data_IF_203574475685
#
_entry.id   IF_203574475685
#
_cell.length_a   1.000
_cell.length_b   1.000
_cell.length_c   1.000
_cell.angle_alpha   90.00
_cell.angle_beta   90.00
_cell.angle_gamma   90.00
#
_symmetry.space_group_name_H-M   'P 1'
#
loop_
_entity.id
_entity.type
_entity.pdbx_description
1 polymer ?
#
# COMPACT_ATOMS: atom_id res chain seq x y z
N UNK A 1 -6.57 3.87 10.78
CA UNK A 1 -6.44 1.91 10.44
C UNK A 1 -4.99 1.90 10.43
N UNK A 2 -4.91 0.52 11.00
CA UNK A 2 -3.34 -0.07 10.65
C UNK A 2 -3.31 -0.96 9.88
N UNK A 3 -1.73 -0.35 9.21
CA UNK A 3 -0.65 -0.57 7.92
C UNK A 3 -0.06 -1.48 8.50
N UNK A 4 0.71 -2.29 7.88
CA UNK A 4 1.71 -3.48 7.90
C UNK A 4 2.45 -3.45 6.22
N UNK A 5 2.78 -2.42 5.45
CA UNK A 5 3.69 -2.41 4.34
C UNK A 5 3.84 -3.61 3.75
N UNK A 6 2.91 -4.50 2.06
CA UNK A 6 3.42 -5.72 1.74
C UNK A 6 4.97 -5.81 1.44
N UNK A 7 5.41 -4.35 0.52
CA UNK A 7 6.72 -4.22 0.12
C UNK A 7 8.06 -5.65 1.08
N UNK A 8 8.55 -6.63 0.40
CA UNK A 8 9.41 -6.66 1.69
C UNK A 8 10.40 -6.20 2.02
N UNK A 9 10.94 -5.49 1.14
CA UNK A 9 11.88 -4.36 1.55
C UNK A 9 11.51 -2.99 2.70
N UNK A 10 10.09 -3.04 2.47
CA UNK A 10 9.46 -1.60 3.17
C UNK A 10 9.07 -2.63 4.73
N UNK A 11 10.00 -1.53 5.73
CA UNK A 11 9.42 -1.45 7.36
C UNK A 11 8.13 -0.67 7.85
N UNK A 12 8.16 0.13 6.82
CA UNK A 12 6.73 0.84 7.30
C UNK A 12 5.76 0.47 8.13
N UNK A 13 5.10 0.13 9.05
CA UNK A 13 4.29 -0.53 9.98
C UNK A 13 3.48 0.85 10.98
N UNK A 14 2.46 0.95 10.56
CA UNK A 14 1.81 2.00 11.71
C UNK A 14 0.61 1.97 11.59
N UNK A 15 -0.11 2.05 13.39
CA UNK A 15 -1.46 2.13 13.75
C UNK A 15 -1.74 3.48 14.05
N UNK A 16 -3.47 3.64 14.19
CA UNK A 16 -4.45 4.64 13.82
C UNK A 16 -3.43 5.75 13.43
N UNK A 17 -3.61 5.71 12.06
CA UNK A 17 -3.03 6.32 10.38
C UNK A 17 -4.15 6.20 9.94
N UNK A 18 -4.24 7.63 9.02
CA UNK A 18 -5.48 7.72 8.25
C UNK A 18 -5.17 6.82 6.61
N UNK A 19 -5.71 6.47 5.68
CA UNK A 19 -5.68 5.81 4.68
C UNK A 19 -4.93 6.33 3.76
N UNK A 20 -5.36 7.78 3.16
CA UNK A 20 -4.31 8.75 3.05
C UNK A 20 -3.19 8.93 3.31
N UNK A 21 -2.61 8.97 4.60
CA UNK A 21 -1.31 8.81 4.74
C UNK A 21 -0.71 7.59 4.61
N UNK A 22 -1.08 6.41 4.31
CA UNK A 22 -0.48 5.31 3.85
C UNK A 22 -0.16 5.32 2.29
N UNK A 23 -1.13 6.25 1.47
CA UNK A 23 -1.48 6.17 0.36
C UNK A 23 -0.52 7.13 -0.10
N UNK A 24 -0.05 8.31 0.71
CA UNK A 24 1.18 9.24 0.58
C UNK A 24 2.23 8.36 1.06
N UNK A 25 2.56 7.34 1.67
CA UNK A 25 4.12 6.07 1.76
C UNK A 25 3.94 5.56 0.41
N UNK A 26 2.99 4.85 -0.03
CA UNK A 26 3.00 4.26 -1.32
C UNK A 26 3.63 5.01 -2.06
N UNK A 27 3.07 6.05 -2.57
CA UNK A 27 3.32 7.13 -4.01
C UNK A 27 4.90 7.35 -3.50
N UNK A 28 5.23 7.71 -2.44
CA UNK A 28 7.02 8.21 -2.11
C UNK A 28 7.27 7.28 -2.47
N UNK A 29 7.02 6.26 -1.91
CA UNK A 29 8.37 4.86 -1.44
C UNK A 29 8.55 3.78 -2.38
N UNK A 30 7.28 3.66 -3.19
CA UNK A 30 7.02 2.59 -3.58
C UNK A 30 6.00 2.50 -5.08
N UNK A 31 6.29 4.01 -5.64
CA UNK A 31 5.76 4.43 -7.54
C UNK A 31 6.10 3.50 -8.31
N UNK A 32 7.29 2.98 -8.24
CA UNK A 32 8.01 1.96 -9.11
C UNK A 32 6.99 0.63 -9.11
N UNK A 33 7.30 0.34 -7.73
CA UNK A 33 7.22 -0.98 -7.85
C UNK A 33 4.85 -1.18 -7.83
N UNK A 34 4.49 0.15 -7.82
CA UNK A 34 3.25 0.08 -7.72
C UNK A 34 2.74 0.44 -9.61
N UNK A 35 3.24 0.92 -10.62
CA UNK A 35 3.55 1.21 -11.95
C UNK A 35 3.73 0.06 -12.26
N UNK A 36 4.59 -1.17 -11.64
CA UNK A 36 5.28 -1.93 -12.54
C UNK A 36 3.91 -3.22 -12.13
N UNK A 37 3.28 -2.99 -11.22
CA UNK A 37 2.27 -4.22 -11.17
C UNK A 37 0.69 -3.80 -12.00
N UNK A 38 0.63 -1.97 -12.26
CA UNK A 38 -0.03 -1.71 -12.63
C UNK A 38 -0.06 -1.99 -14.57
N UNK A 39 1.15 -2.16 -14.83
CA UNK A 39 1.54 -2.68 -16.26
C UNK A 39 1.32 -4.17 -16.41
N UNK A 40 2.12 -5.07 -14.97
CA UNK A 40 1.76 -6.49 -14.97
C UNK A 40 0.80 -7.40 -15.01
N UNK A 41 -0.46 -6.13 -14.49
CA UNK A 41 -1.87 -6.68 -14.46
C UNK A 41 -3.09 -6.12 -15.46
N UNK A 42 -2.23 -5.33 -16.38
CA UNK A 42 -2.39 -4.50 -17.18
C UNK A 42 -4.32 -3.69 -16.61
N UNK A 43 -3.84 -3.31 -14.98
CA UNK A 43 -4.73 -2.37 -14.35
C UNK A 43 -4.51 -0.69 -14.33
N UNK A 44 -4.90 0.26 -14.06
CA UNK A 44 -4.74 1.47 -13.79
C UNK A 44 -4.17 1.49 -12.10
N UNK A 45 -3.17 2.64 -12.49
CA UNK A 45 -2.53 3.02 -11.32
C UNK A 45 -3.17 2.99 -10.30
N UNK A 46 -4.57 3.77 -10.01
CA UNK A 46 -5.06 3.81 -8.83
C UNK A 46 -5.49 2.20 -8.23
N UNK A 47 -6.35 1.47 -9.24
CA UNK A 47 -6.45 -0.04 -9.26
C UNK A 47 -5.15 -0.62 -7.94
N UNK A 48 -4.23 -0.10 -8.96
CA UNK A 48 -2.73 -1.00 -7.94
C UNK A 48 -2.92 -0.29 -6.49
N UNK A 49 -3.06 0.90 -6.27
CA UNK A 49 -2.90 1.66 -5.05
C UNK A 49 -4.16 0.49 -4.38
N UNK A 50 -4.98 0.85 -4.69
CA UNK A 50 -6.47 0.48 -4.13
C UNK A 50 -6.24 -1.29 -3.37
N UNK A 51 -5.65 -2.05 -4.15
CA UNK A 51 -5.18 -3.39 -4.29
C UNK A 51 -4.02 -3.51 -2.86
N UNK A 52 -2.94 -2.63 -2.84
CA UNK A 52 -2.09 -2.65 -2.41
C UNK A 52 -2.10 -2.00 -0.58
N UNK A 53 -3.20 -1.03 -0.34
CA UNK A 53 -3.39 -0.62 0.59
C UNK A 53 -4.24 -1.94 1.04
N UNK A 54 -5.30 -2.41 0.15
CA UNK A 54 -6.23 -3.66 0.98
C UNK A 54 -5.15 -4.89 1.77
N UNK A 55 -4.03 -4.68 0.75
CA UNK A 55 -3.60 -6.14 1.17
C UNK A 55 -2.44 -6.07 2.56
N UNK A 56 -2.41 -4.37 2.88
CA UNK A 56 -1.50 -3.64 3.79
C UNK A 56 -2.06 -3.58 4.89
N UNK A 57 -3.71 -3.27 4.92
CA UNK A 57 -4.54 -3.07 6.24
C UNK A 57 -4.68 -4.59 7.04
N UNK A 58 -4.12 -3.96 8.17
CA UNK A 58 -4.07 -5.06 9.48
C UNK A 58 -5.49 -4.70 10.27
N UNK A 59 -5.94 -6.10 10.93
CA UNK A 59 -7.17 -6.02 11.58
C UNK A 59 -5.95 -6.36 13.02
N UNK A 60 -6.44 -5.70 14.01
CA UNK A 60 -6.15 -6.17 15.76
C UNK A 60 -7.55 -6.55 16.01
N UNK A 61 -7.52 -8.05 16.24
CA UNK A 61 -8.09 -8.77 16.49
C UNK A 61 -7.60 -8.14 18.68
N UNK A 62 -9.14 -7.72 19.20
CA UNK A 62 -8.94 -7.32 20.50
C UNK A 62 -9.09 -8.52 21.20
#
# INVERSE_FOLDING_TARGET
MNFNCVFPECNFKENNIEEDEFLKHLREKHHSELVSISEKEEIPINMAEMITVSNSKVFINS
#
